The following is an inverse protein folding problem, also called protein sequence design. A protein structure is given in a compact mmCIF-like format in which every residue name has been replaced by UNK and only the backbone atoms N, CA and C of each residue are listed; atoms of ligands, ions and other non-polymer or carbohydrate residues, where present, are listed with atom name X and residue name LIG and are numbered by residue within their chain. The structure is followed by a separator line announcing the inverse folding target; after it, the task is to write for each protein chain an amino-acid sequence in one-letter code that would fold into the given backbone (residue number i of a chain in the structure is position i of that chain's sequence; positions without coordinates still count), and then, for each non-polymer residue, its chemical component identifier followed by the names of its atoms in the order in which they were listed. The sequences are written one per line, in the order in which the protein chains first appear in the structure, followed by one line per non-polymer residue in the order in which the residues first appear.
data_IF_837490449956
#
_entry.id   IF_837490449956
#
_cell.length_a   1.000
_cell.length_b   1.000
_cell.length_c   1.000
_cell.angle_alpha   90.00
_cell.angle_beta   90.00
_cell.angle_gamma   90.00
#
_symmetry.space_group_name_H-M   'P 1'
#
loop_
_entity.id
_entity.type
_entity.pdbx_description
1 polymer ?
#
# COMPACT_ATOMS: atom_id res chain seq x y z
N UNK A 1 30.56 43.59 -50.27
CA UNK A 1 30.85 42.19 -49.88
C UNK A 1 32.02 41.91 -48.98
N UNK A 2 31.88 41.47 -47.53
CA UNK A 2 33.05 40.91 -46.71
C UNK A 2 34.14 41.13 -46.29
N UNK A 3 34.10 42.30 -45.51
CA UNK A 3 35.07 42.54 -44.61
C UNK A 3 35.79 41.47 -43.30
N UNK A 4 36.32 40.77 -43.64
CA UNK A 4 36.24 39.47 -42.19
C UNK A 4 36.94 40.42 -41.44
N UNK A 5 37.01 40.77 -40.13
CA UNK A 5 37.43 41.10 -39.22
C UNK A 5 38.61 39.34 -38.34
N UNK A 6 39.67 39.51 -38.24
CA UNK A 6 40.24 38.55 -37.93
C UNK A 6 40.38 38.62 -36.20
N UNK A 7 39.99 38.04 -35.46
CA UNK A 7 39.91 37.83 -33.83
C UNK A 7 41.27 37.44 -33.59
N UNK A 8 42.28 38.37 -33.09
CA UNK A 8 43.25 37.82 -32.39
C UNK A 8 43.39 37.16 -31.22
N UNK A 9 43.37 35.67 -31.00
CA UNK A 9 43.00 34.80 -29.66
C UNK A 9 44.36 34.90 -29.12
N UNK A 10 44.41 35.60 -27.76
CA UNK A 10 45.17 35.88 -26.70
C UNK A 10 45.29 34.43 -26.05
N UNK A 11 46.62 33.85 -26.08
CA UNK A 11 46.87 32.57 -25.43
C UNK A 11 46.85 32.62 -24.38
N UNK A 12 45.46 31.88 -23.83
CA UNK A 12 45.34 31.43 -22.33
C UNK A 12 46.33 30.94 -21.35
N UNK A 13 46.95 31.44 -20.72
CA UNK A 13 47.81 31.38 -19.74
C UNK A 13 47.04 30.41 -18.95
N UNK A 14 47.96 28.70 -19.45
CA UNK A 14 47.66 27.90 -18.73
C UNK A 14 48.30 27.81 -17.77
N UNK A 15 47.97 28.35 -16.37
CA UNK A 15 48.94 27.99 -14.98
C UNK A 15 48.75 26.35 -14.65
N UNK A 16 49.93 26.16 -14.61
CA UNK A 16 50.17 24.45 -14.31
C UNK A 16 50.50 25.10 -12.67
N UNK A 17 49.33 24.41 -12.20
CA UNK A 17 49.20 24.30 -10.49
C UNK A 17 50.32 23.02 -10.02
N UNK A 18 50.75 23.70 -8.75
CA UNK A 18 52.06 22.95 -8.77
C UNK A 18 51.17 21.79 -7.19
N UNK A 19 51.31 20.48 -7.92
CA UNK A 19 50.49 18.90 -7.60
C UNK A 19 50.65 19.07 -5.69
N UNK A 20 51.95 19.38 -5.31
CA UNK A 20 51.91 19.09 -3.78
C UNK A 20 51.05 20.15 -3.05
N UNK A 21 50.90 21.75 -3.41
CA UNK A 21 49.65 22.19 -2.68
C UNK A 21 48.33 21.69 -2.93
N UNK A 22 48.47 21.17 -3.75
CA UNK A 22 47.02 21.14 -4.86
C UNK A 22 46.95 19.90 -4.09
N UNK A 23 47.18 19.13 -3.69
CA UNK A 23 47.25 17.58 -2.93
C UNK A 23 46.88 18.24 -1.54
N UNK A 24 47.44 18.82 -0.63
CA UNK A 24 46.94 19.50 0.52
C UNK A 24 45.87 20.07 0.61
N UNK A 25 45.57 20.82 -0.41
CA UNK A 25 43.89 21.32 -0.38
C UNK A 25 42.91 20.44 -0.62
N UNK A 26 43.09 19.63 -1.55
CA UNK A 26 42.05 18.37 -1.79
C UNK A 26 42.46 17.62 -0.55
N UNK A 27 43.33 16.95 0.43
CA UNK A 27 43.08 16.41 1.20
C UNK A 27 42.27 17.29 2.31
N UNK A 28 42.32 18.94 2.41
CA UNK A 28 41.90 19.61 3.74
C UNK A 28 40.11 19.05 2.70
N UNK A 29 39.93 19.31 1.76
CA UNK A 29 38.59 19.25 1.34
C UNK A 29 38.24 17.92 1.63
N UNK A 30 38.40 17.01 1.27
CA UNK A 30 38.64 15.52 1.53
C UNK A 30 37.90 15.26 2.99
N UNK A 31 39.45 15.88 4.01
CA UNK A 31 38.53 15.68 5.33
C UNK A 31 37.60 16.24 5.34
N UNK A 32 37.21 17.81 5.12
CA UNK A 32 35.92 18.35 5.26
C UNK A 32 34.67 18.06 4.79
N UNK A 33 34.97 17.20 3.88
CA UNK A 33 33.67 16.33 3.42
C UNK A 33 33.40 15.33 4.09
N UNK A 34 34.04 14.25 4.48
CA UNK A 34 34.06 13.82 5.38
C UNK A 34 33.95 14.15 6.86
N UNK A 35 33.98 15.09 6.99
CA UNK A 35 33.63 15.46 8.46
C UNK A 35 32.23 16.01 8.36
N UNK A 36 31.81 16.89 7.06
CA UNK A 36 29.80 17.38 6.66
C UNK A 36 29.77 16.12 6.68
N UNK A 37 29.84 14.61 6.17
CA UNK A 37 29.63 13.62 6.21
C UNK A 37 29.27 12.93 6.98
N UNK A 38 30.24 12.78 8.12
CA UNK A 38 29.97 11.92 9.33
C UNK A 38 28.64 12.67 10.41
N UNK A 39 28.87 14.53 10.38
CA UNK A 39 28.19 15.39 10.50
C UNK A 39 26.27 15.03 10.32
N UNK A 40 26.90 14.95 8.63
CA UNK A 40 25.14 14.73 8.27
C UNK A 40 24.96 13.41 8.57
N UNK A 41 25.42 12.59 8.93
CA UNK A 41 24.78 11.21 8.44
C UNK A 41 24.50 10.99 10.67
N UNK A 42 24.68 11.83 11.44
CA UNK A 42 24.56 11.72 12.93
C UNK A 42 23.42 13.06 13.29
N UNK A 43 22.92 13.52 11.75
CA UNK A 43 22.19 15.15 12.81
C UNK A 43 20.81 14.95 12.12
N UNK A 44 20.72 14.40 10.90
CA UNK A 44 19.13 14.34 10.32
C UNK A 44 19.22 12.79 9.44
N UNK A 45 18.21 12.13 9.72
CA UNK A 45 17.60 10.91 9.07
C UNK A 45 17.40 9.62 9.36
N UNK A 46 16.20 9.21 10.24
CA UNK A 46 16.16 7.50 9.73
C UNK A 46 16.61 6.61 9.14
N UNK A 47 17.82 6.20 8.85
CA UNK A 47 18.48 4.63 8.12
C UNK A 47 17.52 3.80 9.28
N UNK A 48 16.68 3.30 9.00
CA UNK A 48 16.04 1.53 9.62
C UNK A 48 17.36 1.17 9.06
N UNK A 49 18.41 0.89 9.67
CA UNK A 49 19.39 -0.15 10.28
C UNK A 49 18.54 -1.24 10.39
N UNK A 50 18.64 -1.85 9.12
CA UNK A 50 17.76 -4.00 9.90
C UNK A 50 18.54 -4.23 11.48
N UNK A 51 17.97 -3.82 12.62
CA UNK A 51 18.74 -4.22 13.73
C UNK A 51 19.18 -5.70 14.04
N UNK A 52 20.22 -5.86 14.16
CA UNK A 52 20.59 -7.20 15.01
C UNK A 52 19.87 -7.13 16.61
N UNK A 53 19.76 -8.79 16.40
CA UNK A 53 19.54 -9.02 18.04
C UNK A 53 19.64 -8.31 19.08
N UNK A 54 20.36 -7.53 19.14
CA UNK A 54 21.37 -6.81 20.63
C UNK A 54 21.06 -5.18 20.01
N UNK A 55 20.28 -4.87 19.19
CA UNK A 55 20.61 -3.50 18.45
C UNK A 55 19.30 -2.57 19.56
N UNK A 56 19.61 -1.28 20.15
CA UNK A 56 18.55 -0.37 20.76
C UNK A 56 17.76 0.21 20.01
N UNK A 57 16.36 0.08 20.17
CA UNK A 57 15.19 0.29 19.15
C UNK A 57 14.54 1.66 19.67
N UNK A 58 14.61 1.89 21.24
CA UNK A 58 14.23 2.91 21.52
C UNK A 58 14.88 3.44 22.60
N UNK A 59 14.82 4.77 22.91
CA UNK A 59 15.20 5.39 24.80
C UNK A 59 14.24 5.88 25.28
N UNK A 60 13.63 6.08 26.47
CA UNK A 60 12.85 6.71 27.44
C UNK A 60 13.80 7.78 27.99
N UNK A 61 14.53 8.62 28.65
CA UNK A 61 15.34 9.21 29.16
C UNK A 61 16.56 8.18 29.76
N UNK A 62 17.06 7.50 30.42
CA UNK A 62 18.60 6.51 31.07
C UNK A 62 17.82 5.09 30.24
N UNK A 63 16.45 5.19 30.35
CA UNK A 63 16.27 3.61 29.60
C UNK A 63 16.03 3.06 28.10
N UNK A 64 16.45 1.79 28.21
CA UNK A 64 16.78 1.56 26.33
C UNK A 64 15.74 0.71 26.47
N UNK A 65 15.17 0.47 25.04
CA UNK A 65 14.16 -0.20 24.61
C UNK A 65 15.20 -1.41 23.68
N UNK A 66 15.15 -2.45 23.78
CA UNK A 66 15.99 -3.48 22.89
C UNK A 66 15.32 -3.65 21.83
N UNK A 67 16.25 -4.41 20.62
CA UNK A 67 15.07 -5.07 19.80
C UNK A 67 14.42 -6.75 20.45
N UNK A 68 15.18 -6.81 21.11
CA UNK A 68 15.01 -8.37 21.70
C UNK A 68 13.33 -7.77 22.71
N UNK A 69 13.18 -6.77 23.70
CA UNK A 69 12.01 -6.59 24.05
C UNK A 69 10.90 -5.80 23.47
N UNK A 70 11.21 -5.61 22.13
CA UNK A 70 10.23 -5.28 21.38
C UNK A 70 9.74 -6.00 20.23
N UNK A 71 10.62 -7.29 19.70
CA UNK A 71 10.41 -8.67 19.23
C UNK A 71 9.75 -9.09 20.18
N UNK A 72 10.00 -9.00 21.17
CA UNK A 72 8.74 -9.99 22.18
C UNK A 72 7.31 -9.30 22.27
N UNK A 73 7.23 -8.39 22.44
CA UNK A 73 6.38 -7.11 22.76
C UNK A 73 5.28 -7.58 21.85
N UNK A 74 5.93 -7.03 20.05
CA UNK A 74 5.24 -7.98 19.29
C UNK A 74 4.66 -8.90 18.91
N UNK A 75 5.20 -10.55 19.24
CA UNK A 75 5.49 -11.68 18.92
C UNK A 75 3.73 -11.71 20.63
N UNK A 76 4.11 -10.95 21.36
CA UNK A 76 3.02 -11.29 21.99
C UNK A 76 1.31 -10.71 21.74
N UNK A 77 1.66 -9.60 20.84
CA UNK A 77 0.13 -8.72 20.46
C UNK A 77 -0.25 -9.35 19.03
N UNK A 78 0.93 -9.41 18.30
CA UNK A 78 0.49 -10.05 16.43
C UNK A 78 1.13 -11.30 16.31
N UNK A 79 2.26 -11.96 16.63
CA UNK A 79 3.43 -12.69 16.17
C UNK A 79 2.49 -14.05 15.80
N UNK A 80 1.50 -14.36 16.28
CA UNK A 80 0.27 -15.46 16.29
C UNK A 80 -0.04 -15.42 14.85
N UNK A 81 -0.47 -14.14 14.78
CA UNK A 81 -1.80 -14.34 13.90
C UNK A 81 -0.83 -13.65 12.45
N UNK A 82 0.23 -12.98 12.58
CA UNK A 82 1.42 -12.84 11.49
C UNK A 82 2.07 -14.36 10.84
N UNK A 83 2.19 -14.92 11.60
CA UNK A 83 2.38 -16.62 11.81
C UNK A 83 2.06 -17.24 10.89
N UNK A 84 0.09 -17.23 11.25
CA UNK A 84 -0.48 -17.87 10.77
C UNK A 84 -0.56 -18.16 9.59
N UNK A 85 -0.87 -16.52 8.86
CA UNK A 85 -0.57 -16.06 7.64
C UNK A 85 0.29 -16.37 6.85
N UNK A 86 1.78 -16.52 7.03
CA UNK A 86 2.91 -16.66 6.21
C UNK A 86 2.72 -18.50 6.52
N UNK A 87 2.43 -19.47 7.37
CA UNK A 87 2.15 -20.59 7.43
C UNK A 87 1.19 -20.63 6.31
N UNK A 88 -0.02 -20.03 6.30
CA UNK A 88 -0.91 -20.56 5.42
C UNK A 88 -0.24 -20.15 3.95
N UNK A 89 0.10 -19.05 3.73
CA UNK A 89 0.58 -18.53 2.01
C UNK A 89 1.60 -20.11 1.55
N UNK A 90 2.44 -20.20 3.02
CA UNK A 90 3.91 -21.57 2.21
C UNK A 90 3.17 -22.49 2.13
N UNK A 91 1.83 -23.29 2.64
CA UNK A 91 1.22 -24.11 2.49
C UNK A 91 0.33 -24.20 0.79
N UNK A 92 -0.28 -22.73 0.79
CA UNK A 92 -0.98 -22.68 -0.53
C UNK A 92 0.37 -22.51 -1.34
N UNK A 93 1.31 -22.17 -1.40
CA UNK A 93 2.41 -22.71 -2.49
C UNK A 93 3.18 -23.81 -2.65
N UNK A 94 2.94 -24.65 -1.42
CA UNK A 94 3.40 -25.82 -1.75
C UNK A 94 1.93 -26.56 -2.18
N UNK A 95 0.93 -26.12 -2.14
CA UNK A 95 -0.24 -26.67 -3.02
C UNK A 95 -0.48 -26.46 -3.96
N UNK A 96 0.09 -25.27 -4.15
CA UNK A 96 -0.36 -25.08 -5.86
C UNK A 96 0.71 -25.66 -7.26
N UNK A 97 2.00 -26.28 -6.63
CA UNK A 97 2.81 -26.97 -6.84
C UNK A 97 2.72 -28.42 -6.82
N UNK A 98 1.73 -29.29 -5.96
CA UNK A 98 1.16 -30.41 -5.73
C UNK A 98 0.37 -30.31 -6.68
N UNK A 99 -0.89 -29.79 -7.12
CA UNK A 99 -1.55 -29.91 -7.65
C UNK A 99 -1.77 -28.98 -9.11
N UNK A 100 -0.41 -28.95 -9.43
CA UNK A 100 -0.26 -27.76 -11.22
C UNK A 100 -1.44 -26.60 -11.00
N UNK A 101 -1.11 -26.11 -9.91
CA UNK A 101 -2.10 -25.10 -9.99
C UNK A 101 -1.48 -23.41 -10.37
N UNK A 102 -1.99 -23.19 -11.30
CA UNK A 102 -1.48 -22.06 -12.23
C UNK A 102 -2.12 -21.13 -11.55
N UNK A 103 -1.22 -19.40 -11.30
CA UNK A 103 -1.97 -18.12 -11.27
C UNK A 103 -1.28 -17.33 -12.03
N UNK A 104 -1.51 -17.01 -12.99
CA UNK A 104 -1.28 -15.76 -13.62
C UNK A 104 -1.11 -14.31 -13.30
N UNK A 105 -0.83 -13.01 -13.34
CA UNK A 105 -0.12 -12.04 -13.27
C UNK A 105 -1.82 -11.07 -13.77
N UNK A 106 -2.70 -11.37 -14.82
CA UNK A 106 -3.26 -11.08 -14.98
C UNK A 106 -4.91 -11.40 -14.29
N UNK A 107 -4.82 -12.97 -13.54
CA UNK A 107 -5.52 -12.96 -12.56
C UNK A 107 -5.33 -12.13 -11.09
N UNK A 108 -4.64 -12.12 -10.86
CA UNK A 108 -3.92 -11.20 -9.52
C UNK A 108 -4.80 -9.93 -9.93
N UNK A 109 -4.25 -9.31 -11.11
CA UNK A 109 -4.90 -7.65 -11.54
C UNK A 109 -6.24 -7.75 -11.71
N UNK A 110 -6.71 -8.90 -12.35
CA UNK A 110 -8.33 -8.74 -12.51
C UNK A 110 -9.13 -8.47 -10.85
N UNK A 111 -8.51 -9.73 -9.68
CA UNK A 111 -9.15 -9.52 -8.91
C UNK A 111 -8.88 -8.95 -7.97
N UNK A 112 -7.79 -7.88 -7.91
CA UNK A 112 -7.16 -6.65 -7.01
C UNK A 112 -8.22 -5.75 -7.72
N UNK A 113 -8.08 -5.55 -8.91
CA UNK A 113 -9.25 -4.46 -9.37
C UNK A 113 -10.80 -4.62 -8.72
N UNK A 114 -11.17 -5.93 -8.92
CA UNK A 114 -12.32 -6.23 -8.68
C UNK A 114 -12.71 -6.20 -6.74
N UNK A 115 -11.48 -6.58 -5.90
CA UNK A 115 -11.54 -5.91 -4.51
C UNK A 115 -11.51 -4.36 -4.61
N UNK A 116 -11.25 -3.58 -5.21
CA UNK A 116 -10.86 -2.62 -5.00
C UNK A 116 -12.10 -1.82 -5.28
N UNK A 117 -13.26 -2.39 -6.42
CA UNK A 117 -14.34 -2.02 -7.16
C UNK A 117 -15.24 -2.13 -5.61
N UNK A 118 -15.50 -3.01 -5.08
CA UNK A 118 -16.41 -3.60 -4.33
C UNK A 118 -16.20 -2.54 -2.94
N UNK A 119 -15.29 -1.78 -2.53
CA UNK A 119 -14.67 -1.05 -1.59
C UNK A 119 -14.20 -2.04 -0.44
N UNK A 120 -13.89 -2.54 -1.10
CA UNK A 120 -13.38 -4.26 0.23
C UNK A 120 -12.07 -3.59 0.25
N UNK A 121 -11.48 -3.60 1.97
CA UNK A 121 -10.44 -2.61 2.31
C UNK A 121 -9.33 -3.80 2.29
N UNK A 122 -8.38 -3.21 0.95
CA UNK A 122 -6.90 -4.23 1.15
C UNK A 122 -6.23 -4.42 2.55
N UNK A 123 -7.04 -3.23 3.81
CA UNK A 123 -5.78 -3.03 4.49
C UNK A 123 -5.13 -2.32 4.36
N UNK A 124 -4.17 -1.77 5.23
CA UNK A 124 -2.50 -1.38 4.79
C UNK A 124 -2.13 -1.84 3.55
N UNK A 125 -2.14 -3.10 3.14
CA UNK A 125 -1.76 -3.73 2.09
C UNK A 125 -1.42 -2.86 0.60
N UNK A 126 -0.43 -3.08 0.07
CA UNK A 126 -0.07 -2.04 -1.12
C UNK A 126 1.05 -3.12 -1.96
N UNK A 127 1.36 -3.15 -3.28
CA UNK A 127 2.06 -3.43 -4.11
C UNK A 127 2.06 -4.74 -4.02
N UNK A 128 3.55 -5.07 -3.57
CA UNK A 128 3.59 -6.60 -3.41
C UNK A 128 2.59 -7.99 -2.31
N UNK A 129 3.31 -7.05 -1.13
CA UNK A 129 2.15 -7.73 -0.26
C UNK A 129 0.80 -8.20 -0.19
N UNK A 130 0.15 -7.05 -1.13
CA UNK A 130 -1.15 -7.43 -1.63
C UNK A 130 -1.28 -8.43 -2.97
N UNK A 131 -0.37 -8.82 -3.43
CA UNK A 131 -0.35 -9.37 -4.79
C UNK A 131 -0.48 -10.64 -4.30
N UNK A 132 1.12 -10.86 -3.22
CA UNK A 132 0.55 -12.24 -2.53
C UNK A 132 -0.26 -12.85 -1.41
N UNK A 133 -0.91 -11.92 -1.22
CA UNK A 133 -2.40 -12.07 -0.64
C UNK A 133 -3.64 -13.05 -1.08
N UNK A 134 -3.54 -11.58 -2.64
CA UNK A 134 -4.50 -11.98 -3.62
C UNK A 134 -3.88 -13.41 -4.10
N UNK A 135 -2.53 -13.52 -4.49
CA UNK A 135 -1.96 -15.04 -5.02
C UNK A 135 -2.98 -16.16 -4.47
N UNK A 136 -2.03 -16.31 -2.73
CA UNK A 136 -2.94 -17.20 -1.74
C UNK A 136 -3.67 -17.84 -2.09
N UNK A 137 -4.47 -16.29 -1.42
CA UNK A 137 -6.32 -16.66 -1.92
C UNK A 137 -6.68 -17.27 -3.06
N UNK A 138 -6.52 -16.81 -4.47
CA UNK A 138 -6.69 -17.70 -5.58
C UNK A 138 -6.35 -18.94 -5.53
N UNK A 139 -5.09 -19.53 -5.05
CA UNK A 139 -4.65 -20.79 -5.18
C UNK A 139 -5.99 -21.30 -4.34
N UNK A 140 -5.85 -21.06 -3.09
CA UNK A 140 -6.73 -21.86 -2.34
C UNK A 140 -8.15 -21.85 -3.23
N UNK A 141 -8.86 -20.72 -3.53
CA UNK A 141 -10.05 -21.11 -4.03
C UNK A 141 -9.96 -22.11 -5.14
N UNK A 142 -8.83 -22.47 -6.13
CA UNK A 142 -8.18 -23.25 -7.52
C UNK A 142 -8.28 -24.61 -6.63
N UNK A 143 -8.10 -25.00 -5.31
CA UNK A 143 -7.81 -26.01 -4.89
C UNK A 143 -9.21 -25.96 -4.14
N UNK A 144 -10.06 -25.67 -4.15
CA UNK A 144 -11.35 -26.28 -2.99
C UNK A 144 -12.35 -26.65 -4.37
N UNK A 145 -11.92 -25.40 -5.99
CA UNK A 145 -13.01 -26.02 -6.83
C UNK A 145 -12.70 -26.87 -7.81
N UNK A 146 -10.82 -27.01 -7.62
CA UNK A 146 -10.74 -28.16 -8.58
C UNK A 146 -11.73 -29.21 -9.19
N UNK A 147 -12.68 -29.73 -8.53
CA UNK A 147 -13.34 -31.33 -8.73
C UNK A 147 -14.47 -30.30 -9.48
N UNK A 148 -15.02 -29.16 -9.21
CA UNK A 148 -16.59 -28.91 -9.40
C UNK A 148 -16.87 -27.98 -11.18
N UNK A 149 -17.34 -28.69 -11.71
CA UNK A 149 -18.19 -28.58 -13.19
C UNK A 149 -18.81 -27.39 -13.12
N UNK A 150 -18.76 -26.59 -13.87
CA UNK A 150 -19.16 -25.15 -13.76
C UNK A 150 -19.77 -25.23 -15.19
N UNK A 151 -20.90 -25.28 -16.16
CA UNK A 151 -21.62 -25.01 -17.61
C UNK A 151 -21.05 -23.94 -17.65
N UNK A 152 -20.22 -23.69 -19.24
CA UNK A 152 -20.49 -22.76 -19.83
C UNK A 152 -21.44 -21.83 -19.86
N UNK A 153 -22.43 -22.51 -20.11
CA UNK A 153 -24.34 -21.45 -20.19
C UNK A 153 -24.25 -21.20 -18.96
N UNK A 154 -24.20 -21.18 -17.91
CA UNK A 154 -24.04 -20.50 -16.97
C UNK A 154 -23.15 -19.66 -16.08
N UNK A 155 -22.36 -19.59 -16.38
CA UNK A 155 -20.96 -18.29 -16.65
C UNK A 155 -21.38 -17.65 -17.80
N UNK A 156 -21.82 -17.64 -19.21
CA UNK A 156 -22.44 -16.80 -19.51
C UNK A 156 -23.93 -15.95 -19.14
N UNK A 157 -24.26 -16.58 -18.59
CA UNK A 157 -26.18 -16.09 -18.24
C UNK A 157 -25.67 -15.24 -16.71
N UNK A 158 -24.56 -15.82 -16.31
CA UNK A 158 -24.36 -15.02 -14.82
C UNK A 158 -23.51 -13.78 -15.44
N UNK A 159 -22.60 -13.37 -16.65
CA UNK A 159 -22.06 -12.56 -17.20
C UNK A 159 -23.14 -11.05 -17.52
N UNK A 160 -23.65 -11.88 -17.87
CA UNK A 160 -24.92 -11.52 -18.95
C UNK A 160 -25.88 -10.31 -17.96
N UNK A 161 -26.48 -11.03 -16.83
CA UNK A 161 -27.02 -10.49 -15.93
C UNK A 161 -26.17 -9.41 -15.23
N UNK A 162 -25.25 -9.51 -15.01
CA UNK A 162 -24.33 -8.78 -13.55
C UNK A 162 -23.43 -8.18 -14.40
N UNK A 163 -23.68 -7.58 -15.67
CA UNK A 163 -22.83 -6.90 -16.40
C UNK A 163 -22.18 -5.91 -15.98
N UNK A 164 -22.86 -5.08 -14.73
CA UNK A 164 -22.59 -3.66 -14.33
C UNK A 164 -21.66 -4.24 -12.89
N UNK A 165 -21.32 -5.24 -12.87
CA UNK A 165 -20.08 -5.46 -11.84
C UNK A 165 -18.64 -5.45 -12.39
N UNK A 166 -18.97 -5.90 -13.71
CA UNK A 166 -17.80 -5.67 -14.75
C UNK A 166 -17.15 -4.83 -15.36
N UNK A 167 -17.96 -3.33 -14.75
CA UNK A 167 -17.48 -1.99 -15.08
C UNK A 167 -17.08 -1.34 -14.17
N UNK A 168 -15.60 -2.09 -14.25
CA UNK A 168 -15.42 -1.38 -13.10
C UNK A 168 -14.85 0.61 -12.91
N UNK A 169 -15.02 1.53 -12.12
CA UNK A 169 -15.15 2.71 -12.21
C UNK A 169 -13.92 3.11 -11.26
N UNK A 170 -13.65 4.41 -12.20
CA UNK A 170 -12.28 4.75 -11.18
C UNK A 170 -11.73 4.77 -10.23
N UNK A 171 -11.48 4.39 -9.35
CA UNK A 171 -11.93 4.14 -7.76
C UNK A 171 -10.57 4.45 -7.18
N UNK A 172 -10.72 5.99 -6.35
CA UNK A 172 -9.53 6.55 -4.99
C UNK A 172 -9.01 6.27 -3.53
N UNK A 173 -8.41 5.56 -3.12
CA UNK A 173 -8.10 5.12 -1.86
C UNK A 173 -7.74 6.63 -1.11
N UNK A 174 -8.88 6.47 -0.30
CA UNK A 174 -8.77 8.03 0.33
C UNK A 174 -9.06 7.55 1.99
N UNK A 175 -7.91 8.80 2.28
CA UNK A 175 -8.34 9.15 4.39
C UNK A 175 -9.05 10.20 4.26
N UNK A 176 -9.77 10.44 5.01
CA UNK A 176 -10.65 11.93 5.55
C UNK A 176 -10.58 12.27 7.32
N UNK A 177 -10.41 13.19 7.78
CA UNK A 177 -10.44 14.36 9.05
C UNK A 177 -11.66 15.27 8.51
N UNK A 178 -12.60 14.22 9.33
CA UNK A 178 -14.09 14.88 9.57
C UNK A 178 -14.22 15.71 10.66
N UNK A 179 -14.15 17.19 10.43
CA UNK A 179 -14.34 18.11 11.84
C UNK A 179 -15.67 18.92 11.78
N UNK A 180 -15.48 19.82 12.43
CA UNK A 180 -17.42 19.87 13.29
C UNK A 180 -17.76 21.16 12.51
N UNK A 181 -16.74 21.58 11.77
CA UNK A 181 -17.05 23.20 11.22
C UNK A 181 -15.91 24.03 10.18
N UNK A 182 -16.27 24.87 9.57
CA UNK A 182 -14.93 25.14 8.91
C UNK A 182 -13.63 25.88 9.53
N UNK A 183 -13.74 26.55 10.72
CA UNK A 183 -12.62 27.06 11.24
C UNK A 183 -12.42 25.66 12.12
N UNK A 184 -12.38 24.85 12.24
CA UNK A 184 -11.63 23.99 12.54
C UNK A 184 -10.90 23.02 11.22
N UNK A 185 -11.56 22.50 10.29
CA UNK A 185 -11.20 22.49 8.85
C UNK A 185 -9.66 23.39 8.56
N UNK A 186 -10.16 24.85 8.33
CA UNK A 186 -9.28 25.53 8.41
C UNK A 186 -7.57 25.70 9.16
N UNK A 187 -7.67 25.26 10.87
CA UNK A 187 -6.51 24.80 11.38
C UNK A 187 -6.09 24.08 10.92
N UNK A 188 -6.73 22.43 10.69
CA UNK A 188 -6.04 21.31 10.65
C UNK A 188 -5.50 21.35 8.95
N UNK A 189 -6.06 22.07 8.11
CA UNK A 189 -5.30 22.34 6.64
C UNK A 189 -4.00 22.86 7.10
N UNK A 190 -4.02 24.33 7.56
CA UNK A 190 -2.60 25.13 8.52
C UNK A 190 -1.65 24.25 8.76
N UNK A 191 -2.16 23.08 9.89
CA UNK A 191 -0.82 22.12 10.72
C UNK A 191 -0.62 21.10 9.19
N UNK A 192 -1.43 20.58 8.52
CA UNK A 192 -1.08 19.73 7.08
C UNK A 192 -0.26 20.59 6.76
N UNK A 193 0.07 21.85 5.82
CA UNK A 193 0.60 22.66 5.27
C UNK A 193 2.06 23.01 6.17
N UNK A 194 1.97 22.60 7.43
CA UNK A 194 2.73 23.17 7.87
C UNK A 194 4.08 21.38 8.02
N UNK A 195 3.44 20.74 7.69
CA UNK A 195 4.26 19.07 7.81
C UNK A 195 3.60 18.02 8.51
N UNK A 196 2.49 18.24 9.30
CA UNK A 196 1.85 17.44 10.34
C UNK A 196 1.54 16.00 9.68
N UNK A 197 1.22 15.01 10.45
CA UNK A 197 0.79 13.73 9.68
C UNK A 197 -0.79 14.08 9.36
N UNK A 198 -1.01 13.39 8.18
CA UNK A 198 -2.60 13.15 7.93
C UNK A 198 -2.98 12.36 9.06
N UNK A 199 -2.50 11.07 9.24
CA UNK A 199 -2.98 10.23 9.93
C UNK A 199 -2.83 10.71 11.55
N UNK A 200 -1.92 11.42 12.00
CA UNK A 200 -2.06 11.93 13.48
C UNK A 200 -3.38 12.61 13.62
N UNK A 201 -3.27 13.96 12.67
CA UNK A 201 -4.68 14.75 13.06
C UNK A 201 -5.51 14.13 12.67
N UNK A 202 -6.32 12.66 11.92
CA UNK A 202 -7.19 12.21 11.96
C UNK A 202 -7.72 11.62 13.31
N UNK A 203 -6.39 10.65 14.07
CA UNK A 203 -6.28 10.38 15.19
C UNK A 203 -7.24 11.40 16.20
N UNK A 204 -6.32 12.83 16.35
CA UNK A 204 -6.46 13.63 17.43
C UNK A 204 -7.85 14.39 16.98
N UNK A 205 -8.71 15.31 15.69
CA UNK A 205 -9.17 15.84 15.62
C UNK A 205 -10.07 15.46 15.04
N UNK A 206 -10.44 14.23 14.41
CA UNK A 206 -11.33 13.32 13.44
C UNK A 206 -12.36 13.49 14.82
N UNK A 207 -14.35 13.87 14.37
CA UNK A 207 -15.71 13.68 15.05
C UNK A 207 -15.85 12.59 14.17
N UNK A 208 -15.22 11.85 13.79
CA UNK A 208 -15.56 9.87 13.10
C UNK A 208 -14.64 9.43 13.96
N UNK A 209 -14.95 8.82 14.68
CA UNK A 209 -13.82 8.18 15.65
C UNK A 209 -13.95 6.64 15.18
N UNK A 210 -14.76 6.46 13.63
CA UNK A 210 -14.41 5.25 13.53
C UNK A 210 -12.66 5.25 12.82
N UNK A 211 -12.93 6.00 11.68
CA UNK A 211 -12.24 5.97 10.39
C UNK A 211 -10.98 6.67 11.13
N UNK A 212 -11.37 7.83 12.16
CA UNK A 212 -10.11 8.16 12.58
C UNK A 212 -9.30 7.59 13.07
N UNK A 213 -9.63 6.23 14.16
CA UNK A 213 -8.60 5.52 15.40
C UNK A 213 -7.91 4.81 14.36
N UNK A 214 -8.28 4.51 12.73
CA UNK A 214 -7.85 4.25 11.90
C UNK A 214 -6.82 5.07 10.73
N UNK A 215 -6.47 6.32 11.30
CA UNK A 215 -5.92 7.26 10.47
C UNK A 215 -6.71 8.34 9.48
N UNK A 216 -7.83 8.02 9.48
CA UNK A 216 -8.83 8.54 8.60
C UNK A 216 -9.21 7.59 7.56
N UNK A 217 -8.82 6.26 7.52
CA UNK A 217 -8.93 5.55 6.47
C UNK A 217 -10.38 5.43 6.22
N UNK A 218 -10.88 5.75 4.64
CA UNK A 218 -11.68 5.55 3.78
C UNK A 218 -11.82 4.01 3.25
N UNK A 219 -10.78 3.91 2.40
CA UNK A 219 -10.60 2.41 1.73
C UNK A 219 -10.56 3.26 0.19
N UNK A 220 -11.43 1.96 -0.88
CA UNK A 220 -11.70 2.44 -1.98
C UNK A 220 -12.70 3.37 -2.23
N UNK A 221 -12.97 4.44 -2.85
CA UNK A 221 -14.02 5.33 -2.98
C UNK A 221 -14.25 5.29 -4.55
N UNK A 222 -15.31 5.06 -4.91
CA UNK A 222 -15.79 5.37 -6.71
C UNK A 222 -17.05 6.47 -6.66
N UNK A 223 -17.90 6.39 -7.79
CA UNK A 223 -19.19 6.75 -7.94
C UNK A 223 -20.18 6.52 -7.39
N UNK A 224 -20.06 4.84 -7.08
CA UNK A 224 -20.60 3.73 -6.72
C UNK A 224 -21.03 4.02 -5.08
N UNK A 225 -19.44 4.76 -4.38
CA UNK A 225 -20.11 4.34 -3.17
C UNK A 225 -20.93 4.95 -2.51
N UNK A 226 -21.97 3.92 -2.16
CA UNK A 226 -22.90 4.86 -1.28
C UNK A 226 -23.33 5.04 0.46
N UNK A 227 -22.25 4.78 1.05
CA UNK A 227 -21.39 4.51 2.38
C UNK A 227 -20.89 5.99 2.57
N UNK A 228 -20.62 6.85 1.29
CA UNK A 228 -19.77 8.33 1.44
C UNK A 228 -20.33 9.21 0.58
N UNK A 229 -20.23 10.36 1.54
CA UNK A 229 -20.66 11.64 1.28
C UNK A 229 -20.49 12.11 -0.18
N UNK A 230 -21.62 12.40 -0.91
CA UNK A 230 -21.30 12.83 -2.46
C UNK A 230 -20.43 14.02 -3.10
N UNK A 231 -19.84 14.91 -1.81
CA UNK A 231 -19.14 15.77 -1.66
C UNK A 231 -17.91 15.59 -2.03
N UNK A 232 -17.18 14.38 -1.12
CA UNK A 232 -16.18 13.82 -0.80
C UNK A 232 -16.32 13.20 -2.27
N UNK A 233 -16.88 12.12 -2.74
CA UNK A 233 -16.92 11.60 -4.13
C UNK A 233 -16.37 12.67 -5.01
N UNK A 234 -17.34 14.03 -5.20
CA UNK A 234 -17.13 14.66 -6.53
C UNK A 234 -15.79 15.43 -5.88
N UNK A 235 -15.13 15.55 -4.86
CA UNK A 235 -13.77 16.44 -4.70
C UNK A 235 -13.12 15.73 -4.92
N UNK A 236 -13.03 14.47 -4.71
CA UNK A 236 -11.57 13.37 -5.14
C UNK A 236 -11.56 12.91 -6.57
N UNK A 237 -12.56 13.14 -7.65
CA UNK A 237 -12.97 12.72 -8.41
C UNK A 237 -11.95 13.20 -9.47
N UNK A 238 -10.37 12.62 -10.02
CA UNK A 238 -9.70 13.01 -10.91
C UNK A 238 -8.46 13.42 -10.04
N UNK A 239 -8.19 13.34 -8.88
CA UNK A 239 -7.33 14.27 -8.18
C UNK A 239 -5.97 12.87 -8.43
N UNK A 240 -5.17 13.01 -8.05
CA UNK A 240 -3.79 11.98 -8.16
C UNK A 240 -3.11 11.43 -6.51
N UNK A 241 -2.65 10.43 -6.55
CA UNK A 241 -2.01 10.13 -5.33
C UNK A 241 -1.51 11.27 -5.15
N UNK A 242 -1.11 11.79 -3.54
CA UNK A 242 -0.74 12.81 -2.53
C UNK A 242 -1.40 13.90 -1.99
N UNK A 243 -2.46 14.24 -3.15
CA UNK A 243 -3.34 15.15 -2.99
C UNK A 243 -4.18 15.30 -2.20
N UNK A 244 -4.99 16.10 -1.32
CA UNK A 244 -5.08 16.90 -0.49
C UNK A 244 -6.18 17.66 -1.19
N UNK A 245 -7.49 17.25 -0.56
CA UNK A 245 -8.84 18.46 -0.60
C UNK A 245 -9.37 18.79 0.39
N UNK A 246 -10.03 19.99 0.66
CA UNK A 246 -11.14 20.44 1.08
C UNK A 246 -10.43 21.72 1.58
N UNK A 247 -11.09 22.64 2.48
CA UNK A 247 -12.29 22.25 2.97
C UNK A 247 -13.59 22.12 2.15
N UNK A 248 -14.05 20.51 2.44
CA UNK A 248 -15.67 20.13 1.94
C UNK A 248 -16.76 20.30 2.98
N UNK A 249 -17.69 20.82 2.58
CA UNK A 249 -18.69 20.61 3.19
C UNK A 249 -19.78 19.73 3.36
N UNK A 250 -20.26 18.96 3.85
CA UNK A 250 -20.77 17.39 4.02
C UNK A 250 -22.22 17.94 4.07
N UNK A 251 -22.84 16.79 3.92
CA UNK A 251 -24.86 17.09 4.11
C UNK A 251 -25.04 17.55 5.28
N UNK A 252 -24.71 17.04 7.09
CA UNK A 252 -24.99 16.77 7.72
C UNK A 252 -24.40 18.22 8.54
N UNK A 253 -23.96 19.18 7.94
CA UNK A 253 -23.33 20.30 8.47
C UNK A 253 -21.98 20.33 8.96
N UNK A 254 -21.50 19.16 8.87
CA UNK A 254 -19.83 18.63 9.25
C UNK A 254 -18.67 19.40 7.66
N UNK A 255 -17.72 19.43 8.36
CA UNK A 255 -16.74 19.18 6.97
C UNK A 255 -15.50 18.44 7.13
N UNK A 256 -14.94 18.20 6.06
CA UNK A 256 -14.17 17.23 5.70
C UNK A 256 -12.51 17.68 5.06
N UNK A 257 -11.51 17.62 5.55
CA UNK A 257 -10.48 17.30 4.57
C UNK A 257 -9.81 15.96 4.20
N UNK A 258 -9.75 15.48 2.61
CA UNK A 258 -9.60 14.15 1.96
C UNK A 258 -8.27 13.84 1.26
N UNK A 259 -7.69 13.30 1.60
CA UNK A 259 -6.34 13.26 1.64
C UNK A 259 -6.36 11.63 0.52
N UNK A 260 -6.31 11.61 -1.30
CA UNK A 260 -5.92 10.55 -1.76
C UNK A 260 -4.58 9.74 -1.45
N UNK A 261 -4.43 8.69 -1.52
CA UNK A 261 -3.19 7.93 -1.50
C UNK A 261 -2.96 7.25 -2.37
N UNK A 262 -4.27 6.39 -3.22
CA UNK A 262 -3.59 5.68 -4.19
C UNK A 262 -4.87 6.07 -5.41
N UNK A 263 -4.77 5.54 -7.03
CA UNK A 263 -5.45 5.84 -7.61
C UNK A 263 -5.74 4.65 -8.25
N UNK A 264 -6.64 4.02 -8.41
CA UNK A 264 -7.26 2.97 -9.43
C UNK A 264 -7.73 3.03 -10.64
N UNK A 265 -7.20 3.19 -11.87
CA UNK A 265 -8.00 3.14 -13.11
C UNK A 265 -9.48 2.37 -13.42
N UNK A 266 -10.16 2.85 -13.67
CA UNK A 266 -12.10 2.42 -14.42
C UNK A 266 -11.43 1.52 -15.89
N UNK A 267 -11.99 0.02 -15.92
CA UNK A 267 -11.99 -0.99 -16.55
C UNK A 267 -13.21 -1.24 -17.13
N UNK A 268 -14.00 -1.75 -18.40
CA UNK A 268 -14.89 -2.57 -18.59
C UNK A 268 -14.18 -4.08 -18.99
N UNK A 269 -14.45 -4.67 -17.91
CA UNK A 269 -13.74 -6.46 -18.55
C UNK A 269 -15.21 -7.05 -19.09
N UNK A 270 -14.40 -7.59 -20.20
CA UNK A 270 -15.07 -8.48 -21.30
C UNK A 270 -15.37 -9.50 -20.67
N UNK A 271 -16.39 -10.21 -21.46
CA UNK A 271 -16.94 -11.93 -20.65
C UNK A 271 -15.35 -12.72 -20.93
N UNK A 272 -14.69 -12.92 -22.05
CA UNK A 272 -13.38 -13.53 -22.03
C UNK A 272 -12.21 -13.45 -21.13
N UNK A 273 -12.39 -12.05 -20.37
CA UNK A 273 -11.16 -11.73 -19.30
C UNK A 273 -11.82 -12.46 -17.94
N UNK A 274 -12.88 -12.42 -17.80
CA UNK A 274 -13.70 -12.20 -16.49
C UNK A 274 -13.91 -13.79 -16.40
N UNK A 275 -14.24 -14.77 -17.42
CA UNK A 275 -14.82 -15.99 -17.40
C UNK A 275 -14.43 -16.77 -16.68
N UNK A 276 -13.42 -17.00 -16.49
CA UNK A 276 -12.35 -18.47 -15.62
C UNK A 276 -12.65 -17.37 -14.21
N UNK A 277 -13.03 -16.43 -13.68
CA UNK A 277 -12.85 -15.61 -12.28
C UNK A 277 -14.72 -15.57 -12.24
N UNK A 278 -15.61 -15.75 -12.84
CA UNK A 278 -16.70 -16.10 -12.97
C UNK A 278 -17.12 -17.74 -12.45
N UNK A 279 -16.13 -18.42 -13.09
CA UNK A 279 -16.29 -19.98 -13.66
C UNK A 279 -15.62 -20.20 -11.70
N UNK A 280 -14.94 -19.75 -11.06
CA UNK A 280 -14.64 -19.49 -9.98
C UNK A 280 -15.66 -19.57 -8.86
N UNK A 281 -15.69 -18.63 -8.96
CA UNK A 281 -17.10 -18.03 -8.15
C UNK A 281 -18.50 -18.76 -8.06
N UNK A 282 -18.36 -19.10 -9.15
CA UNK A 282 -20.15 -20.07 -9.18
C UNK A 282 -19.98 -21.03 -8.59
N UNK A 283 -18.91 -21.76 -8.68
CA UNK A 283 -18.20 -22.93 -8.12
C UNK A 283 -17.78 -23.20 -6.60
N UNK A 284 -17.34 -21.66 -6.00
CA UNK A 284 -16.95 -21.52 -4.41
C UNK A 284 -18.53 -21.53 -4.00
N UNK A 285 -19.64 -20.76 -4.57
CA UNK A 285 -21.00 -20.62 -4.49
C UNK A 285 -21.66 -22.21 -3.71
N UNK A 286 -21.17 -23.25 -5.03
CA UNK A 286 -21.62 -24.45 -4.17
C UNK A 286 -21.03 -25.34 -3.28
N UNK A 287 -20.08 -24.85 -2.43
CA UNK A 287 -19.03 -25.32 -1.05
C UNK A 287 -19.64 -24.72 0.09
N UNK A 288 -19.61 -25.76 0.79
CA UNK A 288 -19.97 -25.64 2.08
C UNK A 288 -19.09 -24.38 2.91
N UNK A 289 -19.55 -23.41 3.60
CA UNK A 289 -18.74 -21.81 4.21
C UNK A 289 -17.96 -22.08 4.56
N UNK A 290 -17.34 -23.14 4.97
CA UNK A 290 -16.34 -23.43 5.95
C UNK A 290 -14.71 -23.52 5.93
N UNK A 291 -15.02 -24.06 4.95
CA UNK A 291 -13.01 -24.75 4.73
C UNK A 291 -12.24 -23.62 4.53
N UNK A 292 -11.18 -23.79 5.25
CA UNK A 292 -9.87 -22.59 5.65
C UNK A 292 -8.18 -23.18 4.92
N UNK A 293 -7.73 -22.55 5.07
CA UNK A 293 -5.98 -22.46 4.49
C UNK A 293 -5.60 -23.63 5.46
N UNK A 294 -6.42 -23.60 6.74
CA UNK A 294 -6.00 -24.58 7.81
C UNK A 294 -6.01 -26.17 7.73
N UNK A 295 -7.16 -26.53 6.94
CA UNK A 295 -7.69 -27.79 6.55
C UNK A 295 -6.60 -28.20 5.37
N UNK A 296 -5.79 -27.84 5.26
CA UNK A 296 -4.37 -27.87 4.12
C UNK A 296 -3.20 -28.60 5.35
N UNK A 297 -2.96 -28.01 6.59
CA UNK A 297 -1.83 -27.82 7.33
C UNK A 297 -1.51 -29.36 7.27
N UNK A 298 -2.43 -30.26 7.94
CA UNK A 298 -1.83 -31.93 8.11
C UNK A 298 -1.28 -32.27 6.58
N UNK A 299 -2.48 -32.21 5.72
CA UNK A 299 -1.69 -32.39 4.06
C UNK A 299 -0.39 -32.44 4.01
N UNK A 300 0.43 -30.86 4.11
CA UNK A 300 1.68 -30.16 3.67
C UNK A 300 2.55 -30.68 4.90
N UNK A 301 2.08 -31.06 6.24
CA UNK A 301 3.34 -31.45 7.13
C UNK A 301 3.33 -29.73 7.58
N UNK A 302 2.55 -29.16 7.82
CA UNK A 302 2.91 -27.60 8.16
C UNK A 302 3.03 -27.53 10.27
N UNK A 303 4.44 -27.20 10.45
CA UNK A 303 4.63 -27.16 12.13
C UNK A 303 4.27 -25.76 12.39
N UNK A 304 4.25 -25.78 13.52
CA UNK A 304 4.40 -24.22 14.04
C UNK A 304 4.67 -24.22 15.42
N UNK A 305 5.14 -22.92 15.91
CA UNK A 305 5.67 -22.73 17.50
C UNK A 305 4.27 -23.19 18.52
N UNK A 306 3.21 -22.69 17.96
CA UNK A 306 1.87 -22.63 18.51
C UNK A 306 1.34 -23.65 19.33
N UNK A 307 1.60 -25.26 19.04
CA UNK A 307 0.68 -26.62 19.35
C UNK A 307 0.02 -26.71 17.91
N UNK A 308 -0.96 -27.59 18.05
CA UNK A 308 -2.47 -27.58 17.48
C UNK A 308 -3.24 -26.87 16.77
N UNK A 309 -3.78 -26.76 15.43
CA UNK A 309 -4.73 -25.64 15.39
C UNK A 309 -6.04 -26.83 15.95
#
# INVERSE_FOLDING_TARGET
MRRTGTETEQPIRKRRLKTKPVLVVLGILLAGNLLWFTLWITKDGGSVKSAGTGEQVASVGKETITNKEWVAAMEERVGREALRELVNQKVMEAAAKQYDIKVSDSEIDLEIAMLRAGGEGTGELTGEPLRNQVKSQLIFEKVLTKDIIIKDKAVKDYYEKNESLYDVKPSYRTAAIILKDQSEAEKALGELDNGSSFEALARERSIDRVSGSLGGELGYISESSENVDPAIIKAVSGMKAGETAGPIALADGAVALVKVTDTAEGRLFKFKEVKDQIRRELAIEQLPQSVTPEAFWEEFGAEWIYGKE
#
